data_IF_052438676625
#
_entry.id   IF_052438676625
#
_cell.length_a   1.000
_cell.length_b   1.000
_cell.length_c   1.000
_cell.angle_alpha   90.00
_cell.angle_beta   90.00
_cell.angle_gamma   90.00
#
_symmetry.space_group_name_H-M   'P 1'
#
loop_
_entity.id
_entity.type
_entity.pdbx_description
1 polymer ?
#
# COMPACT_ATOMS: atom_id res chain seq x y z
N UNK A 1 -4.52 -1.76 -1.24
CA UNK A 1 -5.16 -2.70 -1.21
C UNK A 1 -6.61 -1.98 -1.73
N UNK A 2 -7.71 -1.39 -0.64
CA UNK A 2 -8.90 -0.90 -0.62
C UNK A 2 -9.48 -0.38 -1.98
N UNK A 3 -8.03 0.74 -2.61
CA UNK A 3 -8.73 1.38 -3.37
C UNK A 3 -8.65 0.95 -4.80
N UNK A 4 -7.50 -0.65 -5.32
CA UNK A 4 -7.62 -1.28 -5.68
C UNK A 4 -8.88 -2.37 -5.95
N UNK A 5 -9.87 -2.33 -5.10
CA UNK A 5 -10.51 -3.21 -4.49
C UNK A 5 -11.64 -2.24 -4.96
N UNK A 6 -12.15 -1.18 -5.11
CA UNK A 6 -13.46 -0.28 -5.62
C UNK A 6 -14.42 -0.97 -6.52
N UNK A 7 -15.64 -0.89 -6.56
CA UNK A 7 -16.47 -1.07 -7.96
C UNK A 7 -15.98 -0.49 -9.56
N UNK A 8 -15.29 -0.60 -10.51
CA UNK A 8 -14.90 -0.12 -11.68
C UNK A 8 -13.30 -0.12 -11.56
N UNK A 9 -12.83 -0.54 -10.47
CA UNK A 9 -11.25 0.20 -10.31
C UNK A 9 -10.89 1.33 -9.55
N UNK A 10 -9.91 1.47 -9.61
CA UNK A 10 -9.33 2.87 -8.92
C UNK A 10 -10.00 4.05 -9.74
N UNK A 11 -11.14 4.35 -9.25
CA UNK A 11 -11.68 6.19 -10.26
C UNK A 11 -11.27 6.97 -9.90
N UNK A 12 -9.97 7.38 -9.35
CA UNK A 12 -8.88 8.57 -8.90
C UNK A 12 -7.71 8.20 -8.91
N UNK A 13 -6.94 8.06 -10.14
CA UNK A 13 -5.80 7.78 -10.44
C UNK A 13 -4.73 8.78 -9.90
N UNK A 14 -4.97 10.26 -9.87
CA UNK A 14 -4.39 11.04 -9.57
C UNK A 14 -3.71 11.19 -8.10
N UNK A 15 -2.46 11.28 -7.73
CA UNK A 15 -1.73 11.52 -6.48
C UNK A 15 -1.28 9.89 -5.92
N UNK A 16 -2.12 9.11 -6.45
CA UNK A 16 -2.02 8.08 -5.83
C UNK A 16 -0.22 7.37 -5.71
N UNK A 17 0.27 7.92 -7.20
CA UNK A 17 1.77 7.69 -6.86
C UNK A 17 2.32 8.12 -5.77
N UNK A 18 2.11 9.07 -4.85
CA UNK A 18 2.53 10.04 -4.36
C UNK A 18 2.66 8.91 -2.99
N UNK A 19 1.54 7.94 -2.53
CA UNK A 19 1.29 7.55 -1.29
C UNK A 19 2.06 5.98 -1.96
N UNK A 20 2.43 5.86 -2.82
CA UNK A 20 3.12 4.52 -2.81
C UNK A 20 4.43 5.25 -3.06
N UNK A 21 4.80 6.09 -3.35
CA UNK A 21 5.96 6.50 -3.03
C UNK A 21 6.80 6.73 -1.94
N UNK A 22 5.59 7.28 -0.75
CA UNK A 22 5.69 7.93 0.91
C UNK A 22 5.48 6.32 1.48
N UNK A 23 5.30 4.97 1.31
CA UNK A 23 5.40 3.79 1.78
C UNK A 23 6.75 3.53 0.86
N UNK A 24 7.59 3.69 0.22
CA UNK A 24 8.31 2.99 -0.61
C UNK A 24 9.91 4.14 0.60
N UNK A 25 9.35 5.38 0.92
CA UNK A 25 10.29 5.66 1.89
C UNK A 25 10.61 5.80 3.21
N UNK A 26 9.36 4.99 3.45
CA UNK A 26 9.15 4.31 5.04
C UNK A 26 9.67 2.91 5.44
N UNK A 27 9.30 2.35 4.40
CA UNK A 27 9.16 1.01 4.55
C UNK A 27 10.72 0.13 5.06
N UNK A 28 11.24 0.75 4.96
CA UNK A 28 12.78 0.24 5.55
C UNK A 28 13.46 0.95 6.97
N UNK A 29 12.47 1.77 7.52
CA UNK A 29 12.95 2.75 8.53
C UNK A 29 12.59 2.23 10.20
N UNK A 30 13.21 1.75 10.83
CA UNK A 30 12.79 0.75 12.06
C UNK A 30 11.41 1.05 12.93
N UNK A 31 10.52 1.86 12.95
CA UNK A 31 9.69 2.27 13.10
C UNK A 31 8.62 1.39 11.99
N UNK A 32 9.00 1.26 11.10
CA UNK A 32 7.80 0.44 9.80
C UNK A 32 8.19 -0.74 9.64
N UNK A 33 9.53 -1.06 10.28
CA UNK A 33 9.82 -2.84 11.12
C UNK A 33 8.78 -3.12 12.04
N UNK A 34 9.37 -2.35 13.28
CA UNK A 34 8.10 -2.24 14.59
C UNK A 34 6.92 -2.17 14.40
N UNK A 35 6.51 -1.77 13.31
CA UNK A 35 4.57 -1.41 13.09
C UNK A 35 4.03 -3.01 12.63
N UNK A 36 4.81 -3.24 11.49
CA UNK A 36 4.77 -4.72 10.70
C UNK A 36 4.67 -5.76 11.57
N UNK A 37 5.66 -6.18 12.97
CA UNK A 37 5.57 -6.76 14.22
C UNK A 37 3.95 -6.56 14.77
N UNK A 38 3.89 -5.43 15.02
CA UNK A 38 2.72 -5.56 16.09
C UNK A 38 1.06 -5.80 15.62
N UNK A 39 1.21 -6.81 16.02
CA UNK A 39 -0.37 -7.61 15.47
C UNK A 39 -1.48 -6.88 15.51
N UNK A 40 -1.30 -6.69 17.61
CA UNK A 40 -2.67 -5.66 17.83
C UNK A 40 -2.49 -4.50 17.11
N UNK A 41 -1.93 -3.92 17.01
CA UNK A 41 -1.90 -2.19 16.45
C UNK A 41 -2.62 -2.19 15.33
N UNK A 42 -2.42 -3.46 14.11
CA UNK A 42 -2.32 -3.83 12.54
C UNK A 42 -4.11 -4.17 13.06
N UNK A 43 -4.13 -5.09 13.97
CA UNK A 43 -5.88 -5.33 14.05
C UNK A 43 -6.83 -3.92 14.18
N UNK A 44 -6.22 -3.57 15.44
CA UNK A 44 -6.85 -2.30 15.76
C UNK A 44 -6.87 -1.18 14.56
N UNK A 45 -6.13 -1.16 13.50
CA UNK A 45 -6.29 -0.10 12.44
C UNK A 45 -7.23 -0.65 11.58
N UNK A 46 -7.62 -1.99 11.39
CA UNK A 46 -8.41 -2.80 10.63
C UNK A 46 -9.56 -2.52 10.96
N UNK A 47 -9.49 -2.64 12.37
CA UNK A 47 -11.18 -2.29 13.26
C UNK A 47 -11.37 -0.95 13.15
N UNK A 48 -10.92 -0.11 13.20
CA UNK A 48 -10.99 1.43 13.00
C UNK A 48 -11.41 1.43 11.62
N UNK A 49 -10.63 1.38 10.70
CA UNK A 49 -11.16 1.46 9.44
C UNK A 49 -12.23 1.06 8.81
N UNK A 50 -12.38 -0.09 9.67
CA UNK A 50 -14.22 -1.11 9.11
C UNK A 50 -15.08 -0.75 9.94
N UNK A 51 -14.86 0.67 11.06
CA UNK A 51 -16.07 1.31 11.66
C UNK A 51 -15.92 2.50 11.07
N UNK A 52 -15.34 3.11 10.77
CA UNK A 52 -15.65 4.78 10.86
C UNK A 52 -15.08 4.71 9.61
N UNK A 53 -14.54 4.22 8.57
CA UNK A 53 -14.30 4.91 7.23
C UNK A 53 -14.86 3.37 5.70
N UNK A 54 -15.54 2.51 6.36
CA UNK A 54 -15.60 1.11 5.42
C UNK A 54 -16.24 2.07 4.37
N UNK A 55 -15.98 1.61 3.13
CA UNK A 55 -17.12 1.32 1.78
C UNK A 55 -17.47 0.19 1.55
N UNK A 56 -18.77 0.50 0.81
CA UNK A 56 -20.04 -0.35 0.98
C UNK A 56 -19.29 -1.75 0.09
N UNK A 57 -18.81 -2.38 -0.48
CA UNK A 57 -18.02 -3.82 -0.95
C UNK A 57 -16.86 -3.98 -0.57
N UNK A 58 -16.32 -3.67 0.28
CA UNK A 58 -15.00 -4.13 0.86
C UNK A 58 -14.91 -5.05 1.44
N UNK A 59 -14.91 -6.42 1.89
CA UNK A 59 -14.71 -7.42 3.08
C UNK A 59 -13.24 -6.68 3.52
N UNK A 60 -13.54 -6.55 4.72
CA UNK A 60 -12.06 -6.19 5.63
C UNK A 60 -11.33 -7.30 6.43
N UNK A 61 -12.24 -8.63 6.23
CA UNK A 61 -11.39 -9.52 6.55
C UNK A 61 -10.66 -10.21 5.62
N UNK A 62 -9.93 -9.53 4.29
CA UNK A 62 -9.27 -10.22 3.34
C UNK A 62 -8.26 -8.73 4.26
N UNK A 63 -7.89 -7.86 4.82
CA UNK A 63 -7.07 -6.74 5.01
C UNK A 63 -5.75 -7.88 6.15
N UNK A 64 -5.60 -9.34 5.67
CA UNK A 64 -4.34 -9.70 6.41
C UNK A 64 -3.34 -9.62 5.76
N UNK A 65 -2.02 -10.23 6.53
CA UNK A 65 -0.70 -9.73 5.89
C UNK A 65 -0.57 -10.70 4.38
N UNK A 66 -0.91 -12.08 4.45
CA UNK A 66 -1.13 -13.02 3.30
C UNK A 66 -1.99 -12.34 1.98
N UNK A 67 -2.88 -11.99 2.32
CA UNK A 67 -4.18 -10.94 1.65
C UNK A 67 -3.91 -9.61 1.00
N UNK A 68 -3.27 -8.97 1.81
CA UNK A 68 -2.98 -7.21 1.31
C UNK A 68 -2.37 -7.09 0.56
N UNK A 69 -3.03 -6.21 -0.41
CA UNK A 69 -2.09 -5.95 -1.92
C UNK A 69 -1.09 -4.58 -2.02
N UNK A 70 -0.49 -4.47 -1.60
CA UNK A 70 0.18 -2.96 -2.32
C UNK A 70 0.62 -2.74 -3.52
N UNK A 71 0.25 -3.70 -4.68
CA UNK A 71 0.78 -3.81 -6.12
C UNK A 71 -0.85 -3.71 -6.76
N UNK A 72 -0.87 -2.09 -7.60
CA UNK A 72 -1.62 -1.87 -8.55
C UNK A 72 -2.32 -3.44 -9.88
N UNK A 73 -3.47 -3.31 -10.12
CA UNK A 73 -4.00 -4.12 -11.30
C UNK A 73 -3.37 -3.35 -12.44
N UNK A 74 -2.29 -4.42 -13.13
CA UNK A 74 -2.03 -4.04 -14.33
C UNK A 74 -2.95 -2.99 -15.21
N UNK A 75 -4.06 -3.73 -15.44
CA UNK A 75 -4.69 -2.54 -16.44
C UNK A 75 -5.04 -1.17 -16.04
N UNK A 76 -4.02 -0.65 -14.89
CA UNK A 76 -4.06 0.89 -14.14
C UNK A 76 -2.50 1.14 -14.37
N UNK A 77 -1.72 0.08 -14.68
CA UNK A 77 0.09 0.43 -14.41
C UNK A 77 0.75 1.99 -15.41
N UNK A 78 -0.37 1.70 -16.47
CA UNK A 78 0.57 2.77 -17.72
C UNK A 78 0.23 4.25 -17.15
N UNK A 79 -1.37 4.40 -16.50
CA UNK A 79 -1.79 5.77 -15.60
C UNK A 79 -1.25 5.82 -14.42
N UNK A 80 -0.61 5.23 -13.87
CA UNK A 80 0.32 5.01 -12.57
C UNK A 80 1.37 5.79 -13.03
N UNK A 81 2.17 5.00 -14.21
CA UNK A 81 3.45 5.93 -14.33
C UNK A 81 3.32 6.92 -14.90
N UNK A 82 2.03 7.63 -15.36
CA UNK A 82 2.38 8.85 -15.93
C UNK A 82 1.90 9.95 -14.53
N UNK A 83 0.68 9.43 -13.81
CA UNK A 83 0.66 9.77 -12.50
C UNK A 83 2.41 10.20 -11.94
N UNK A 84 2.82 9.12 -11.68
CA UNK A 84 4.44 9.67 -11.36
C UNK A 84 5.01 10.33 -11.79
N UNK A 85 5.20 10.80 -13.43
CA UNK A 85 5.78 11.15 -14.40
C UNK A 85 5.18 12.83 -13.61
N UNK A 86 3.97 12.88 -13.41
CA UNK A 86 3.76 14.44 -13.04
C UNK A 86 4.16 14.95 -11.37
N UNK A 87 4.23 13.95 -10.77
CA UNK A 87 4.21 13.88 -9.39
C UNK A 87 5.88 14.44 -9.19
N UNK A 88 6.63 13.81 -10.15
CA UNK A 88 7.99 13.86 -10.34
C UNK A 88 8.45 15.76 -10.37
N UNK A 89 7.59 16.04 -11.35
CA UNK A 89 7.40 17.74 -11.76
C UNK A 89 7.63 18.37 -10.52
N UNK A 90 6.67 17.94 -9.18
CA UNK A 90 7.14 19.00 -8.21
C UNK A 90 8.21 18.61 -7.13
N UNK A 91 9.26 18.27 -7.83
CA UNK A 91 9.72 17.30 -6.67
C UNK A 91 10.81 18.13 -6.77
N UNK A 92 11.26 18.81 -5.30
CA UNK A 92 12.49 19.33 -5.59
C UNK A 92 13.84 18.84 -5.44
N UNK A 93 13.56 17.22 -5.10
CA UNK A 93 14.93 16.29 -4.61
C UNK A 93 15.92 15.53 -6.16
N UNK A 94 16.95 15.66 -6.49
CA UNK A 94 17.47 15.26 -7.66
C UNK A 94 17.09 13.35 -7.72
N UNK A 95 16.94 12.49 -6.31
CA UNK A 95 17.07 11.54 -6.17
C UNK A 95 15.86 10.63 -5.82
N UNK A 96 14.85 11.11 -6.28
CA UNK A 96 14.07 10.05 -6.35
C UNK A 96 13.86 8.57 -7.25
N UNK A 97 13.64 7.74 -6.90
CA UNK A 97 13.02 6.74 -7.55
C UNK A 97 12.41 6.01 -8.71
N UNK A 98 13.29 5.93 -9.46
CA UNK A 98 11.71 5.85 -10.54
C UNK A 98 10.46 4.84 -10.40
N UNK A 99 9.57 5.08 -11.61
CA UNK A 99 7.77 4.34 -10.86
C UNK A 99 8.44 3.24 -11.24
N UNK A 100 9.62 1.77 -11.91
CA UNK A 100 9.89 0.64 -11.81
C UNK A 100 10.16 0.10 -10.41
N UNK A 101 11.23 1.23 -10.10
CA UNK A 101 11.84 1.01 -8.48
C UNK A 101 10.87 1.07 -7.27
N UNK A 102 10.13 1.95 -7.77
CA UNK A 102 9.16 2.14 -6.63
C UNK A 102 8.23 0.90 -6.66
N UNK A 103 7.82 0.19 -7.72
CA UNK A 103 6.60 -0.99 -7.96
C UNK A 103 7.88 -2.23 -7.67
N UNK A 104 8.96 -2.61 -7.59
CA UNK A 104 10.05 -3.66 -7.06
C UNK A 104 10.03 -3.42 -5.69
N UNK A 105 9.94 -2.42 -4.47
CA UNK A 105 9.87 -1.95 -3.76
C UNK A 105 8.66 -2.64 -2.68
N UNK A 106 7.64 -2.10 -3.54
CA UNK A 106 6.17 -2.35 -3.09
C UNK A 106 5.90 -3.99 -3.61
N UNK A 107 6.15 -4.88 -4.06
CA UNK A 107 6.34 -5.88 -4.30
C UNK A 107 7.36 -6.57 -3.08
N UNK A 108 8.23 -6.01 -2.92
CA UNK A 108 9.21 -6.49 -1.60
C UNK A 108 8.09 -6.46 -0.11
N UNK A 109 7.88 -4.78 -0.27
CA UNK A 109 7.19 -5.02 0.92
C UNK A 109 5.96 -5.82 1.25
N UNK A 110 5.06 -6.34 0.27
CA UNK A 110 4.58 -7.12 -0.10
C UNK A 110 4.72 -8.72 0.28
N UNK A 111 5.98 -8.87 0.02
CA UNK A 111 6.31 -10.43 0.21
C UNK A 111 6.91 -10.51 2.05
N UNK A 112 7.36 -9.17 2.05
CA UNK A 112 7.78 -9.24 3.77
C UNK A 112 6.57 -9.34 4.40
N UNK A 113 5.28 -8.61 4.22
CA UNK A 113 4.05 -8.88 4.89
C UNK A 113 3.44 -10.16 4.75
N UNK A 114 3.14 -10.80 3.53
CA UNK A 114 3.41 -12.40 3.24
C UNK A 114 3.79 -13.35 4.28
N UNK A 115 5.42 -12.81 4.39
CA UNK A 115 6.24 -13.74 5.42
C UNK A 115 5.92 -13.29 7.03
N UNK A 116 5.01 -12.62 7.62
CA UNK A 116 4.58 -12.53 8.83
C UNK A 116 3.99 -13.45 9.34
N UNK A 117 4.69 -14.27 10.06
CA UNK A 117 4.05 -15.59 10.66
C UNK A 117 3.54 -14.61 12.35
N UNK A 118 2.20 -14.44 12.06
CA UNK A 118 1.44 -13.65 13.21
C UNK A 118 1.46 -15.10 13.51
N UNK A 119 1.85 -15.05 14.73
CA UNK A 119 1.59 -16.20 16.13
C UNK A 119 -0.35 -16.22 15.90
N UNK A 120 -1.18 -17.32 16.41
CA UNK A 120 -2.58 -16.88 16.45
C UNK A 120 -2.33 -17.18 18.39
N UNK A 121 -2.26 -16.18 18.81
CA UNK A 121 -2.52 -16.05 20.35
C UNK A 121 -3.93 -16.74 20.30
N UNK A 122 -4.23 -17.44 20.39
CA UNK A 122 -5.16 -18.49 20.72
C UNK A 122 -5.88 -18.40 22.17
#
# INVERSE_FOLDING_TARGET
HEEFNRPNGCTHIERITRHMYDIVKMMDKPFAMEAMQNVQLYKDIVAHRNKFTAWSGLDYTTHLPHTISFLPPESIKEALRDDYKQMQIGFIYANAPSFDEIMEQLHELQDRFRALEWKNNR
#
